data_IF_556879854466
#
_entry.id   IF_556879854466
#
_cell.length_a   1.000
_cell.length_b   1.000
_cell.length_c   1.000
_cell.angle_alpha   90.00
_cell.angle_beta   90.00
_cell.angle_gamma   90.00
#
_symmetry.space_group_name_H-M   'P 1'
#
loop_
_entity.id
_entity.type
_entity.pdbx_description
1 polymer ?
#
# COMPACT_ATOMS: atom_id res chain seq x y z
N UNK A 1 4.28 9.34 0.78
CA UNK A 1 5.03 8.30 0.16
C UNK A 1 5.63 7.87 0.92
N UNK A 2 6.31 8.06 2.35
CA UNK A 2 7.27 7.36 3.18
C UNK A 2 6.02 6.43 3.86
N UNK A 3 4.62 6.66 4.05
CA UNK A 3 4.36 5.38 4.88
C UNK A 3 4.08 4.34 3.95
N UNK A 4 3.99 4.51 2.81
CA UNK A 4 3.55 3.21 1.61
C UNK A 4 5.14 2.53 1.61
N UNK A 5 6.21 2.62 1.58
CA UNK A 5 8.08 2.94 1.63
C UNK A 5 7.64 2.06 3.15
N UNK A 6 7.80 2.65 3.85
CA UNK A 6 7.54 1.99 5.41
C UNK A 6 6.78 0.74 5.58
N UNK A 7 5.45 0.60 5.46
CA UNK A 7 4.65 -0.62 5.39
C UNK A 7 5.49 -1.58 4.37
N UNK A 8 5.81 -1.16 3.65
CA UNK A 8 6.62 -2.72 2.36
C UNK A 8 8.11 -3.10 2.89
N UNK A 9 9.13 -2.55 3.52
CA UNK A 9 10.01 -2.31 4.04
C UNK A 9 9.96 -2.79 5.11
N UNK A 10 9.29 -2.41 6.32
CA UNK A 10 9.34 -2.62 7.67
C UNK A 10 9.09 -4.16 8.07
N UNK A 11 8.25 -4.84 7.46
CA UNK A 11 8.02 -6.56 7.00
C UNK A 11 9.30 -7.38 6.56
N UNK A 12 9.64 -6.53 5.47
CA UNK A 12 11.08 -6.90 5.14
C UNK A 12 12.05 -7.02 6.17
N UNK A 13 12.18 -6.00 6.63
CA UNK A 13 13.34 -5.97 8.20
C UNK A 13 12.66 -6.66 8.87
N UNK A 14 11.84 -7.08 9.69
CA UNK A 14 11.34 -8.06 10.52
C UNK A 14 11.76 -9.36 9.68
N UNK A 15 11.62 -9.84 8.90
CA UNK A 15 11.37 -11.20 8.32
C UNK A 15 13.07 -11.43 8.54
N UNK A 16 13.98 -10.14 8.12
CA UNK A 16 15.25 -10.61 7.62
C UNK A 16 15.85 -10.63 9.46
N UNK A 17 15.85 -9.81 10.45
CA UNK A 17 15.78 -9.81 11.62
C UNK A 17 15.64 -11.21 12.58
N UNK A 18 14.86 -11.94 12.07
CA UNK A 18 14.01 -12.93 12.70
C UNK A 18 14.57 -14.45 12.03
N UNK A 19 15.31 -14.05 11.08
CA UNK A 19 16.04 -15.64 10.24
C UNK A 19 17.17 -16.34 11.16
N UNK A 20 17.57 -16.92 11.00
CA UNK A 20 17.81 -17.99 11.92
C UNK A 20 19.50 -17.29 11.83
N UNK A 21 20.10 -17.30 10.47
CA UNK A 21 21.35 -17.03 10.15
C UNK A 21 21.52 -15.66 10.71
N UNK A 22 20.65 -14.41 10.90
CA UNK A 22 20.41 -13.05 11.87
C UNK A 22 20.69 -13.81 13.12
N UNK A 23 19.72 -14.83 13.84
CA UNK A 23 20.06 -14.93 15.03
C UNK A 23 21.27 -15.63 15.42
N UNK A 24 21.98 -16.29 14.59
CA UNK A 24 23.23 -17.27 14.67
C UNK A 24 24.31 -16.13 15.19
N UNK A 25 24.24 -14.83 13.77
CA UNK A 25 25.23 -13.67 14.34
C UNK A 25 25.15 -13.47 15.19
N UNK A 26 23.76 -12.93 15.85
CA UNK A 26 23.54 -12.05 16.97
C UNK A 26 24.02 -12.56 18.57
N UNK A 27 23.98 -14.04 18.47
CA UNK A 27 24.60 -14.68 19.63
C UNK A 27 25.94 -14.76 19.21
N UNK A 28 26.83 -14.63 18.45
CA UNK A 28 28.13 -14.61 18.05
C UNK A 28 28.84 -13.55 18.84
N UNK A 29 28.18 -12.53 18.15
CA UNK A 29 28.21 -11.11 18.52
C UNK A 29 28.05 -10.45 19.73
N UNK A 30 27.47 -10.99 21.03
CA UNK A 30 26.84 -10.66 21.85
C UNK A 30 25.53 -9.66 21.97
N UNK A 31 25.02 -9.26 20.42
CA UNK A 31 23.72 -8.77 20.13
C UNK A 31 22.69 -9.28 19.87
N UNK A 32 22.42 -10.70 20.06
CA UNK A 32 21.29 -10.81 19.96
C UNK A 32 19.72 -10.45 21.31
N UNK A 33 20.01 -9.79 22.39
CA UNK A 33 19.07 -8.69 23.21
C UNK A 33 19.01 -7.51 22.06
N UNK A 34 19.64 -6.61 21.63
CA UNK A 34 19.66 -5.45 20.77
C UNK A 34 18.56 -5.79 19.98
N UNK A 35 19.19 -7.12 19.02
CA UNK A 35 18.29 -7.34 17.89
C UNK A 35 16.87 -7.66 18.11
N UNK A 36 16.41 -8.44 19.48
CA UNK A 36 15.37 -8.82 19.46
C UNK A 36 14.22 -7.62 19.98
N UNK A 37 15.42 -6.62 20.83
CA UNK A 37 14.50 -5.36 20.82
C UNK A 37 14.48 -4.19 19.54
N UNK A 38 14.83 -4.39 18.73
CA UNK A 38 14.61 -3.64 17.52
C UNK A 38 13.66 -4.50 16.87
N UNK A 39 13.42 -5.70 16.14
CA UNK A 39 12.04 -6.19 15.83
C UNK A 39 11.29 -5.74 16.32
N UNK A 40 10.97 -5.90 18.07
CA UNK A 40 9.99 -5.59 18.83
C UNK A 40 9.49 -3.96 18.74
N UNK A 41 10.62 -3.22 18.32
CA UNK A 41 10.21 -2.08 18.02
C UNK A 41 9.82 -1.83 16.64
N UNK A 42 10.25 -2.12 15.88
CA UNK A 42 9.73 -2.58 14.19
C UNK A 42 8.47 -2.96 14.33
N UNK A 43 7.73 -4.04 14.81
CA UNK A 43 6.43 -4.53 14.96
C UNK A 43 5.42 -3.32 15.92
N UNK A 44 6.25 -2.89 16.72
CA UNK A 44 5.33 -1.66 16.99
C UNK A 44 5.03 -0.79 16.38
N UNK A 45 5.59 0.06 15.22
CA UNK A 45 5.61 0.79 14.83
C UNK A 45 4.96 0.39 13.19
N UNK A 46 4.50 -0.89 12.77
CA UNK A 46 3.53 -0.78 11.82
C UNK A 46 2.22 -0.55 12.54
N UNK A 47 1.81 -0.68 13.80
CA UNK A 47 0.76 -0.25 14.24
C UNK A 47 0.31 1.08 13.87
N UNK A 48 1.38 1.74 14.47
CA UNK A 48 1.86 3.64 14.93
C UNK A 48 1.71 4.39 13.18
N UNK A 49 2.31 3.55 12.60
CA UNK A 49 2.53 3.93 11.18
C UNK A 49 0.73 3.95 10.44
N UNK A 50 0.40 2.61 10.53
CA UNK A 50 -1.58 2.76 9.89
C UNK A 50 -2.11 3.41 10.94
N UNK A 51 -2.00 3.72 11.92
CA UNK A 51 -2.82 4.84 13.03
C UNK A 51 -2.28 6.20 12.50
N UNK A 52 -1.51 6.36 12.03
CA UNK A 52 -1.14 7.84 12.03
C UNK A 52 -1.52 7.89 10.26
N UNK A 53 -1.42 6.90 9.19
CA UNK A 53 -2.04 6.98 7.95
C UNK A 53 -3.41 7.61 7.81
N UNK A 54 -3.95 7.31 8.66
CA UNK A 54 -5.54 7.51 8.65
C UNK A 54 -5.60 9.11 9.14
N UNK A 55 -4.91 9.73 10.06
CA UNK A 55 -4.92 10.68 10.63
C UNK A 55 -3.94 11.44 10.12
N UNK A 56 -3.36 11.53 8.93
CA UNK A 56 -2.06 12.49 8.18
C UNK A 56 -2.85 13.75 7.50
N UNK A 57 -4.14 13.41 6.78
CA UNK A 57 -4.68 14.14 6.09
C UNK A 57 -4.97 15.53 6.40
N UNK A 58 -4.44 16.00 7.24
CA UNK A 58 -4.31 17.18 8.23
C UNK A 58 -3.28 17.81 8.89
N UNK A 59 -2.48 17.04 9.29
CA UNK A 59 -1.94 17.26 10.15
C UNK A 59 0.31 17.16 9.64
N UNK A 60 0.93 18.70 9.56
CA UNK A 60 1.99 19.06 9.50
C UNK A 60 2.72 18.14 10.44
N UNK A 61 2.92 17.64 11.28
CA UNK A 61 3.25 17.55 12.42
C UNK A 61 3.35 15.81 12.01
N UNK A 62 2.10 15.42 11.75
CA UNK A 62 2.05 13.72 11.88
C UNK A 62 3.38 13.63 10.18
N UNK A 63 3.02 14.66 9.20
CA UNK A 63 3.99 14.18 7.93
C UNK A 63 5.40 14.61 8.47
N UNK A 64 5.51 15.91 8.87
CA UNK A 64 7.42 15.73 9.33
C UNK A 64 7.71 14.36 10.82
N UNK A 65 6.93 13.84 11.10
CA UNK A 65 7.37 12.83 12.16
C UNK A 65 7.20 11.25 11.51
N UNK A 66 6.26 11.18 10.33
CA UNK A 66 6.70 10.23 9.40
C UNK A 66 7.38 10.41 8.42
N UNK A 67 8.16 11.62 8.18
CA UNK A 67 9.44 11.84 7.41
C UNK A 67 10.68 11.30 7.75
N UNK A 68 10.56 12.06 9.14
CA UNK A 68 11.99 11.25 10.06
C UNK A 68 11.84 9.71 10.68
N UNK A 69 10.56 9.11 10.73
CA UNK A 69 10.02 7.70 10.64
C UNK A 69 10.93 6.60 9.35
N UNK A 70 10.65 7.36 7.97
CA UNK A 70 11.52 6.75 6.84
C UNK A 70 12.61 6.55 7.14
N UNK A 71 13.54 8.09 7.54
CA UNK A 71 15.08 8.06 7.44
C UNK A 71 15.54 6.95 8.62
N UNK A 72 14.73 6.98 9.55
CA UNK A 72 15.12 6.03 10.77
C UNK A 72 15.19 4.47 10.31
N UNK A 73 14.14 4.10 9.34
CA UNK A 73 13.72 2.87 8.82
C UNK A 73 14.63 2.90 8.00
N UNK A 74 14.91 3.79 6.77
CA UNK A 74 16.18 3.32 6.07
C UNK A 74 17.39 2.94 6.44
N UNK A 75 17.88 3.76 7.48
CA UNK A 75 19.06 3.92 8.51
C UNK A 75 18.99 1.81 9.04
N UNK A 76 17.69 1.50 9.38
CA UNK A 76 17.57 0.34 10.07
C UNK A 76 17.83 -1.27 8.80
N UNK A 77 17.27 -0.54 7.68
CA UNK A 77 17.65 -1.58 6.08
C UNK A 77 18.66 -1.85 6.09
N UNK A 78 19.56 -0.62 5.57
CA UNK A 78 20.72 -0.58 5.60
C UNK A 78 21.44 -1.39 6.70
N UNK A 79 21.47 -1.44 7.69
CA UNK A 79 22.08 -1.82 9.18
C UNK A 79 21.71 -3.31 8.78
N UNK A 80 20.68 -4.04 8.73
CA UNK A 80 20.23 -5.41 8.50
C UNK A 80 21.11 -5.67 7.06
N UNK A 81 21.05 -5.21 6.47
CA UNK A 81 21.93 -5.97 4.96
C UNK A 81 23.47 -5.92 4.87
N UNK A 82 24.32 -5.17 5.98
CA UNK A 82 25.70 -4.43 6.10
C UNK A 82 25.77 -5.67 7.16
N UNK A 83 24.72 -6.64 8.15
CA UNK A 83 25.38 -7.26 9.03
C UNK A 83 25.08 -8.45 7.91
N UNK A 84 23.90 -8.92 7.51
CA UNK A 84 23.10 -9.86 6.14
C UNK A 84 24.47 -10.40 5.41
N UNK A 85 25.50 -9.41 4.55
CA UNK A 85 26.04 -9.39 4.14
C UNK A 85 27.45 -9.68 4.44
N UNK A 86 27.89 -9.46 5.76
CA UNK A 86 29.01 -10.06 6.54
C UNK A 86 28.55 -11.73 7.09
N UNK A 87 27.47 -11.81 7.67
CA UNK A 87 27.21 -13.21 7.74
C UNK A 87 27.52 -14.26 6.50
N UNK A 88 26.70 -13.77 5.06
CA UNK A 88 27.05 -14.69 4.03
C UNK A 88 28.52 -14.68 3.26
N UNK A 89 28.81 -13.86 3.53
CA UNK A 89 30.55 -13.88 3.41
C UNK A 89 31.13 -14.36 4.41
N UNK A 90 30.66 -15.14 5.20
CA UNK A 90 31.60 -15.61 6.12
C UNK A 90 31.17 -17.44 6.04
N UNK A 91 29.95 -17.82 5.60
CA UNK A 91 29.45 -18.61 5.65
C UNK A 91 30.06 -19.75 3.90
N UNK A 92 30.27 -18.71 3.15
CA UNK A 92 31.06 -19.03 2.06
C UNK A 92 32.60 -19.29 2.59
N UNK A 93 33.43 -18.70 3.11
CA UNK A 93 34.74 -18.94 3.53
C UNK A 93 35.42 -20.09 3.88
N UNK A 94 33.97 -20.59 4.52
CA UNK A 94 34.09 -22.25 5.36
C UNK A 94 34.35 -23.11 4.54
N UNK A 95 34.37 -23.19 3.26
CA UNK A 95 34.29 -24.56 2.13
C UNK A 95 35.64 -24.96 1.33
N UNK A 96 36.96 -24.39 1.67
CA UNK A 96 38.35 -24.95 1.64
C UNK A 96 39.54 -25.02 1.81
N UNK A 97 40.59 -25.64 2.17
CA UNK A 97 41.66 -25.60 3.05
C UNK A 97 42.56 -24.70 2.08
N UNK A 98 42.87 -24.05 1.08
CA UNK A 98 43.04 -23.23 -0.07
C UNK A 98 42.70 -21.49 0.50
N UNK A 99 41.70 -21.39 1.51
CA UNK A 99 41.58 -19.88 1.71
C UNK A 99 42.45 -19.91 3.26
N UNK A 100 42.70 -20.76 3.47
CA UNK A 100 43.52 -20.43 4.77
C UNK A 100 45.15 -19.57 4.56
N UNK A 101 45.70 -19.48 3.60
CA UNK A 101 46.29 -18.33 3.60
C UNK A 101 45.47 -17.00 2.78
N UNK A 102 45.02 -16.71 2.30
CA UNK A 102 43.96 -15.64 1.99
C UNK A 102 42.97 -15.04 3.25
N UNK A 103 43.38 -16.09 4.29
CA UNK A 103 42.85 -15.50 5.51
C UNK A 103 43.29 -14.44 6.39
N UNK A 104 44.83 -13.70 5.22
CA UNK A 104 45.21 -12.84 5.53
C UNK A 104 45.38 -11.55 4.82
N UNK A 105 45.08 -12.22 3.38
CA UNK A 105 45.18 -11.04 2.36
C UNK A 105 43.94 -10.15 1.38
N UNK A 106 42.46 -10.95 2.20
CA UNK A 106 41.56 -10.26 1.97
C UNK A 106 40.58 -10.29 2.74
N UNK A 107 40.60 -10.22 4.46
CA UNK A 107 39.96 -10.22 5.85
C UNK A 107 39.30 -8.58 5.47
N UNK A 108 38.18 -8.36 5.64
CA UNK A 108 37.81 -7.25 6.35
C UNK A 108 37.85 -6.72 7.72
N UNK A 109 39.55 -6.35 7.97
CA UNK A 109 39.63 -6.56 9.51
C UNK A 109 39.61 -5.74 10.42
N UNK A 110 38.87 -6.17 11.29
CA UNK A 110 39.01 -6.61 12.49
C UNK A 110 37.61 -6.85 13.17
N UNK A 111 37.50 -8.31 13.03
CA UNK A 111 36.03 -8.45 13.79
C UNK A 111 35.45 -7.79 14.81
N UNK A 112 36.36 -7.15 15.89
CA UNK A 112 36.22 -6.35 17.05
C UNK A 112 35.84 -4.92 16.21
N UNK A 113 36.07 -4.65 15.02
CA UNK A 113 35.92 -3.51 14.77
C UNK A 113 34.56 -3.24 13.90
N UNK A 114 34.61 -4.50 13.32
CA UNK A 114 33.03 -4.49 12.80
C UNK A 114 31.79 -4.54 14.05
N UNK A 115 32.41 -5.00 15.19
CA UNK A 115 31.81 -5.47 15.87
C UNK A 115 31.21 -4.20 16.72
N UNK A 116 32.27 -3.20 16.97
CA UNK A 116 32.15 -1.51 17.37
C UNK A 116 31.71 -0.88 16.53
N UNK A 117 31.87 -1.10 14.85
CA UNK A 117 30.82 -0.35 14.03
C UNK A 117 29.24 -0.50 14.23
N UNK A 118 28.89 -1.84 14.34
CA UNK A 118 27.68 -2.39 14.53
C UNK A 118 26.86 -1.53 15.54
N UNK A 119 27.78 -2.26 16.59
CA UNK A 119 27.71 -1.54 17.69
C UNK A 119 26.85 -0.01 18.42
N UNK A 120 27.97 0.96 18.00
CA UNK A 120 27.98 2.39 17.42
C UNK A 120 26.24 2.01 16.59
N UNK A 121 26.47 1.52 14.85
CA UNK A 121 25.15 2.11 14.23
C UNK A 121 24.10 1.90 14.82
N UNK A 122 23.94 0.22 15.73
CA UNK A 122 22.76 -0.04 16.45
C UNK A 122 22.22 0.75 17.45
N UNK A 123 22.90 1.33 18.69
CA UNK A 123 22.61 2.37 19.70
C UNK A 123 22.64 3.63 18.66
N UNK A 124 22.96 4.26 17.59
CA UNK A 124 22.27 5.42 17.27
C UNK A 124 20.98 5.52 16.82
N UNK A 125 20.81 4.08 16.00
CA UNK A 125 19.52 3.70 14.90
C UNK A 125 18.75 3.54 16.74
N UNK A 126 18.66 2.98 17.22
CA UNK A 126 17.74 3.24 18.93
C UNK A 126 17.63 4.35 19.45
N UNK A 127 18.41 5.45 19.85
CA UNK A 127 18.55 6.49 20.26
C UNK A 127 18.08 7.17 19.20
N UNK A 128 17.71 7.53 17.58
CA UNK A 128 16.79 7.85 17.00
C UNK A 128 15.62 7.42 17.26
N UNK A 129 15.03 6.01 16.78
CA UNK A 129 13.92 5.64 17.44
C UNK A 129 13.06 5.87 18.57
N UNK A 130 14.06 5.79 20.12
CA UNK A 130 13.51 6.61 21.22
C UNK A 130 13.36 7.62 20.80
N UNK A 131 13.88 8.84 20.64
CA UNK A 131 13.71 10.31 20.02
C UNK A 131 12.37 10.43 19.32
N UNK A 132 12.11 9.71 18.30
CA UNK A 132 10.81 9.58 17.43
C UNK A 132 9.45 9.51 18.19
N UNK A 133 9.79 8.22 19.16
CA UNK A 133 9.07 7.93 19.82
C UNK A 133 8.32 8.79 20.89
N UNK A 134 9.30 9.48 21.49
CA UNK A 134 9.61 10.55 22.55
C UNK A 134 8.70 11.85 21.88
N UNK A 135 8.59 11.97 20.91
CA UNK A 135 8.19 13.13 20.09
C UNK A 135 6.82 13.20 20.72
N UNK A 136 6.68 14.40 21.65
CA UNK A 136 5.62 14.58 22.03
C UNK A 136 4.19 15.08 21.00
N UNK A 137 5.04 15.38 19.98
CA UNK A 137 3.89 15.53 18.43
C UNK A 137 2.78 15.13 18.22
N UNK A 138 3.42 13.65 18.63
CA UNK A 138 2.46 12.72 17.92
C UNK A 138 1.65 12.19 19.42
N UNK A 139 2.14 11.89 20.75
CA UNK A 139 1.42 11.23 21.79
C UNK A 139 0.66 12.22 22.51
N UNK A 140 0.22 13.60 21.98
CA UNK A 140 -0.52 14.04 22.56
C UNK A 140 -1.71 14.65 21.77
N UNK A 141 -1.45 13.91 20.22
CA UNK A 141 -2.43 14.33 19.02
C UNK A 141 -3.72 12.95 19.16
N UNK A 142 -3.37 12.45 19.99
CA UNK A 142 -4.48 11.07 20.05
C UNK A 142 -6.02 11.57 21.07
N UNK A 143 -6.68 12.90 20.91
CA UNK A 143 -8.15 13.06 21.53
C UNK A 143 -8.80 11.58 20.77
N UNK A 144 -9.80 11.21 21.28
CA UNK A 144 -10.91 10.22 21.30
C UNK A 144 -11.62 10.32 19.65
N UNK A 145 -12.60 10.62 18.99
CA UNK A 145 -13.06 11.18 17.93
C UNK A 145 -13.58 12.14 18.39
N UNK A 146 -13.63 13.41 17.81
CA UNK A 146 -14.03 14.27 17.52
C UNK A 146 -14.01 14.61 16.35
N UNK A 147 -15.37 14.57 15.36
CA UNK A 147 -15.67 14.62 14.10
C UNK A 147 -15.39 16.18 13.59
N UNK A 148 -13.63 16.48 13.74
CA UNK A 148 -13.62 17.75 12.69
C UNK A 148 -13.74 17.34 11.28
N UNK A 149 -14.61 17.30 10.61
CA UNK A 149 -15.07 18.12 9.59
C UNK A 149 -13.93 18.28 8.53
N UNK A 150 -12.94 17.19 8.05
CA UNK A 150 -11.72 17.15 7.37
C UNK A 150 -12.43 18.25 5.52
N UNK A 151 -11.33 19.41 5.76
CA UNK A 151 -11.70 20.23 4.50
C UNK A 151 -10.44 19.05 3.78
N UNK A 152 -11.60 18.75 2.82
CA UNK A 152 -11.22 17.42 1.91
C UNK A 152 -10.35 18.31 0.78
N UNK A 153 -8.77 18.42 0.37
CA UNK A 153 -8.12 18.91 -0.48
C UNK A 153 -9.00 17.83 -1.29
N UNK A 154 -9.30 18.99 -2.65
CA UNK A 154 -9.83 18.35 -3.88
C UNK A 154 -8.73 17.90 -4.53
N UNK A 155 -8.75 16.49 -4.68
CA UNK A 155 -7.56 15.52 -5.54
C UNK A 155 -8.72 14.74 -6.49
N UNK A 156 -8.24 15.39 -7.84
CA UNK A 156 -8.65 14.71 -8.80
C UNK A 156 -7.13 13.34 -9.39
N UNK A 157 -7.82 12.22 -9.71
CA UNK A 157 -6.89 11.56 -10.50
C UNK A 157 -7.83 11.07 -11.76
N UNK A 158 -6.68 11.17 -13.37
CA UNK A 158 -7.31 10.48 -14.27
C UNK A 158 -6.85 9.51 -14.85
N UNK A 159 -7.25 8.73 -15.85
CA UNK A 159 -7.28 7.39 -16.11
C UNK A 159 -6.23 6.73 -16.94
N UNK A 160 -5.17 8.11 -17.71
CA UNK A 160 -4.11 8.36 -18.21
C UNK A 160 -2.55 7.71 -17.19
N UNK A 161 -1.96 7.00 -17.73
CA UNK A 161 -0.77 6.31 -17.00
C UNK A 161 0.49 5.95 -18.31
N UNK A 162 1.46 6.45 -18.39
CA UNK A 162 2.39 6.48 -19.55
C UNK A 162 3.15 4.91 -18.89
N UNK A 163 3.17 3.94 -19.39
CA UNK A 163 3.10 2.42 -19.38
C UNK A 163 4.79 2.23 -19.49
N UNK A 164 5.64 2.72 -19.85
CA UNK A 164 7.00 3.01 -19.88
C UNK A 164 7.38 3.35 -18.51
N UNK A 165 6.63 3.92 -17.33
CA UNK A 165 7.09 5.27 -16.36
C UNK A 165 7.02 3.86 -14.99
N UNK A 166 6.12 2.86 -15.56
CA UNK A 166 5.68 1.56 -14.45
C UNK A 166 6.32 0.66 -14.77
N UNK A 167 7.25 0.07 -13.62
CA UNK A 167 8.19 -0.91 -13.72
C UNK A 167 7.78 -1.78 -12.59
N UNK A 168 7.77 -3.53 -12.73
CA UNK A 168 8.07 -4.50 -12.08
C UNK A 168 5.96 -4.57 -11.70
N UNK A 169 5.24 -4.15 -12.72
CA UNK A 169 3.65 -4.33 -12.06
C UNK A 169 3.08 -5.49 -12.83
N UNK A 170 3.85 -5.99 -14.63
CA UNK A 170 3.43 -6.54 -15.10
C UNK A 170 2.41 -7.91 -14.74
N UNK A 171 2.96 -8.78 -14.12
CA UNK A 171 2.28 -10.07 -13.07
C UNK A 171 0.91 -9.40 -12.07
N UNK A 172 1.21 -8.38 -11.48
CA UNK A 172 -0.17 -7.25 -11.00
C UNK A 172 -1.63 -7.07 -11.72
N UNK A 173 -0.52 -6.36 -13.19
CA UNK A 173 -1.73 -6.11 -14.33
C UNK A 173 -2.49 -7.60 -15.18
N UNK A 174 -1.43 -8.46 -15.55
CA UNK A 174 -2.46 -9.59 -16.02
C UNK A 174 -3.19 -10.30 -15.04
N UNK A 175 -2.81 -10.41 -13.77
CA UNK A 175 -3.89 -11.07 -12.50
C UNK A 175 -4.98 -10.65 -12.88
N UNK A 176 -5.02 -9.30 -12.92
CA UNK A 176 -6.33 -8.43 -12.92
C UNK A 176 -7.40 -8.56 -14.31
N UNK A 177 -6.60 -8.39 -15.07
CA UNK A 177 -6.89 -8.91 -16.06
C UNK A 177 -7.72 -10.04 -16.70
N UNK A 178 -6.84 -11.08 -16.27
CA UNK A 178 -7.45 -12.42 -15.95
C UNK A 178 -8.50 -12.27 -15.26
N UNK A 179 -8.71 -12.23 -14.16
CA UNK A 179 -10.18 -11.81 -13.37
C UNK A 179 -11.22 -11.15 -14.11
N UNK A 180 -10.96 -9.66 -14.64
CA UNK A 180 -11.85 -9.40 -15.33
C UNK A 180 -12.61 -9.93 -16.67
N UNK A 181 -11.89 -10.84 -17.11
CA UNK A 181 -12.35 -11.70 -18.32
C UNK A 181 -12.93 -12.89 -17.81
N UNK A 182 -12.26 -13.48 -16.92
CA UNK A 182 -13.21 -14.66 -16.20
C UNK A 182 -14.41 -13.98 -15.77
N UNK A 183 -15.05 -13.11 -15.55
CA UNK A 183 -16.19 -12.94 -14.62
C UNK A 183 -17.34 -13.20 -16.00
N UNK A 184 -17.11 -13.30 -17.43
CA UNK A 184 -17.88 -13.48 -18.59
C UNK A 184 -18.59 -14.79 -18.20
N UNK A 185 -18.04 -15.77 -17.31
CA UNK A 185 -18.38 -17.55 -17.29
C UNK A 185 -19.46 -17.73 -15.74
N UNK A 186 -19.01 -16.28 -15.37
CA UNK A 186 -20.00 -16.64 -13.58
C UNK A 186 -21.19 -16.04 -13.92
N UNK A 187 -21.63 -17.59 -13.43
CA UNK A 187 -23.85 -17.01 -14.01
C UNK A 187 -24.35 -16.47 -12.90
N UNK A 188 -23.96 -15.61 -11.56
CA UNK A 188 -24.60 -15.12 -10.49
C UNK A 188 -25.12 -14.00 -10.14
N UNK A 189 -24.39 -13.27 -11.27
CA UNK A 189 -24.40 -11.92 -11.44
C UNK A 189 -24.15 -11.04 -12.46
N UNK A 190 -24.90 -10.22 -13.17
CA UNK A 190 -24.23 -9.32 -14.39
C UNK A 190 -23.23 -8.71 -13.96
N UNK A 191 -22.99 -8.08 -12.51
CA UNK A 191 -22.13 -6.70 -12.95
C UNK A 191 -21.25 -7.52 -11.48
N UNK A 192 -19.94 -7.99 -11.48
CA UNK A 192 -18.86 -8.17 -10.18
C UNK A 192 -18.78 -7.00 -10.06
N UNK A 193 -18.01 -6.76 -8.67
CA UNK A 193 -17.07 -5.36 -7.96
C UNK A 193 -15.95 -6.31 -7.61
N UNK A 194 -14.68 -5.75 -8.32
CA UNK A 194 -13.79 -6.14 -7.56
C UNK A 194 -12.79 -4.89 -6.67
N UNK A 195 -12.66 -5.13 -5.50
CA UNK A 195 -11.70 -3.93 -4.75
C UNK A 195 -10.18 -4.43 -4.76
N UNK A 196 -9.56 -3.14 -5.05
CA UNK A 196 -8.17 -3.23 -5.01
C UNK A 196 -7.61 -2.53 -3.61
N UNK A 197 -7.35 -3.39 -2.56
CA UNK A 197 -7.53 -2.42 -1.43
C UNK A 197 -5.83 -2.71 -0.99
N UNK A 198 -5.72 -1.40 -0.21
CA UNK A 198 -4.27 -1.46 -0.01
C UNK A 198 -3.65 -0.01 0.26
N UNK A 199 -2.52 0.25 1.60
CA UNK A 199 -2.40 1.37 1.92
C UNK A 199 -1.87 2.12 0.80
N UNK A 200 -2.09 3.79 1.36
CA UNK A 200 -1.51 4.63 0.69
C UNK A 200 -0.83 5.26 0.16
N UNK A 201 -0.24 5.71 -1.28
CA UNK A 201 1.04 5.50 -2.03
C UNK A 201 1.39 4.39 -2.65
N UNK A 202 0.98 3.22 -2.37
CA UNK A 202 1.34 1.70 -3.14
C UNK A 202 1.29 1.50 -4.47
N UNK A 203 0.56 2.73 -5.18
CA UNK A 203 0.51 2.60 -6.58
C UNK A 203 -0.90 1.90 -6.82
N UNK A 204 -1.87 2.08 -6.29
CA UNK A 204 -3.15 0.97 -6.88
C UNK A 204 -3.90 2.05 -7.84
N UNK A 205 -3.77 3.06 -7.50
CA UNK A 205 -4.43 4.30 -8.95
C UNK A 205 -3.58 3.74 -10.19
N UNK A 206 -2.25 3.52 -10.08
CA UNK A 206 -1.18 3.18 -11.07
C UNK A 206 -1.59 2.02 -11.86
N UNK A 207 -1.92 1.16 -10.72
CA UNK A 207 -2.04 -0.21 -10.98
C UNK A 207 -4.10 -0.21 -12.16
N UNK A 208 -4.36 0.12 -11.35
CA UNK A 208 -6.04 0.37 -12.27
C UNK A 208 -5.68 1.19 -13.30
N UNK A 209 -4.80 2.39 -13.72
CA UNK A 209 -4.86 2.42 -14.82
C UNK A 209 -4.30 2.31 -16.17
N UNK A 210 -3.13 1.21 -15.43
CA UNK A 210 -2.19 0.37 -17.01
C UNK A 210 -3.29 -0.51 -17.31
N UNK A 211 -4.27 -1.09 -16.34
CA UNK A 211 -5.28 -2.60 -16.05
C UNK A 211 -6.27 -1.66 -17.27
N UNK A 212 -6.47 -0.36 -17.19
CA UNK A 212 -7.87 0.61 -17.79
C UNK A 212 -7.82 0.07 -19.17
N UNK A 213 -6.45 1.05 -19.60
CA UNK A 213 -5.93 1.22 -21.09
C UNK A 213 -5.34 0.09 -21.66
N UNK A 214 -5.19 -0.85 -20.91
CA UNK A 214 -4.56 -2.31 -21.29
C UNK A 214 -5.91 -3.01 -22.74
N UNK A 215 -4.99 -2.71 -24.01
CA UNK A 215 -5.47 -3.71 -24.95
C UNK A 215 -7.02 -4.60 -24.50
N UNK A 216 -6.43 -5.66 -23.85
CA UNK A 216 -7.54 -6.74 -23.52
C UNK A 216 -8.59 -6.19 -23.10
N UNK A 217 -8.29 -5.40 -22.09
CA UNK A 217 -9.61 -4.74 -21.36
C UNK A 217 -10.35 -3.49 -22.00
N UNK A 218 -9.45 -2.60 -22.97
CA UNK A 218 -9.98 -2.04 -24.20
C UNK A 218 -11.40 -2.79 -25.19
N UNK A 219 -11.27 -3.65 -25.61
CA UNK A 219 -11.17 -4.57 -26.57
C UNK A 219 -12.61 -5.71 -26.18
N UNK A 220 -12.69 -5.39 -24.90
CA UNK A 220 -13.48 -6.59 -23.89
C UNK A 220 -14.58 -5.59 -23.51
N UNK A 221 -14.29 -4.31 -23.28
CA UNK A 221 -15.77 -3.97 -22.63
C UNK A 221 -15.70 -2.80 -23.39
N UNK A 222 -17.31 -2.75 -23.87
CA UNK A 222 -18.08 -1.81 -24.78
C UNK A 222 -17.98 0.03 -24.23
N UNK A 223 -18.09 -0.38 -23.23
CA UNK A 223 -18.35 1.01 -22.32
C UNK A 223 -17.05 0.96 -21.04
N UNK A 224 -16.12 1.93 -21.43
CA UNK A 224 -15.17 2.41 -19.51
C UNK A 224 -15.31 4.05 -19.29
N UNK A 225 -15.39 3.55 -18.15
CA UNK A 225 -15.65 4.92 -17.05
C UNK A 225 -14.28 4.95 -16.28
N UNK A 226 -14.39 6.02 -16.00
CA UNK A 226 -13.10 6.49 -14.52
C UNK A 226 -13.86 7.64 -13.83
N UNK A 227 -13.84 7.26 -12.53
CA UNK A 227 -14.26 8.48 -11.67
C UNK A 227 -13.43 8.35 -10.50
N UNK A 228 -13.02 9.59 -9.91
CA UNK A 228 -12.34 9.43 -9.02
C UNK A 228 -12.95 10.66 -7.62
N UNK A 229 -13.61 9.61 -6.64
CA UNK A 229 -14.06 9.65 -5.29
C UNK A 229 -13.98 10.92 -4.13
N UNK A 230 -12.43 11.06 -3.73
CA UNK A 230 -12.30 11.62 -3.03
C UNK A 230 -12.42 13.04 -2.04
N UNK A 231 -13.66 13.23 -2.25
CA UNK A 231 -14.23 14.01 -1.59
C UNK A 231 -15.40 13.48 -0.35
N UNK A 232 -16.37 13.79 -0.63
CA UNK A 232 -17.74 13.22 0.22
C UNK A 232 -18.45 12.25 -1.05
N UNK A 233 -18.76 10.89 -0.02
CA UNK A 233 -19.40 10.26 -1.13
C UNK A 233 -20.92 10.50 -1.56
N UNK A 234 -20.89 11.39 -2.11
CA UNK A 234 -21.96 11.84 -2.48
C UNK A 234 -22.64 11.34 -3.99
N UNK A 235 -23.90 10.66 -3.60
CA UNK A 235 -24.52 10.02 -4.96
C UNK A 235 -24.66 11.02 -5.81
N UNK A 236 -24.96 12.01 -5.75
CA UNK A 236 -25.46 13.00 -6.53
C UNK A 236 -24.68 13.23 -7.88
N UNK A 237 -23.17 13.46 -6.69
CA UNK A 237 -21.78 14.07 -7.23
C UNK A 237 -21.42 12.86 -8.34
N UNK A 238 -21.27 11.96 -7.80
CA UNK A 238 -20.69 10.27 -7.99
C UNK A 238 -21.18 9.82 -9.41
N UNK A 239 -22.65 9.84 -9.74
CA UNK A 239 -23.41 10.55 -11.10
C UNK A 239 -23.77 11.38 -11.94
N UNK A 240 -23.29 12.61 -11.66
CA UNK A 240 -22.46 13.46 -12.55
C UNK A 240 -21.57 13.19 -13.00
N UNK A 241 -20.62 12.59 -12.04
CA UNK A 241 -19.21 12.14 -12.61
C UNK A 241 -19.05 11.29 -13.49
N UNK A 242 -19.70 10.08 -12.81
CA UNK A 242 -19.90 8.94 -13.99
C UNK A 242 -20.64 9.15 -15.72
N UNK A 243 -21.77 10.32 -15.60
CA UNK A 243 -22.16 10.67 -16.93
C UNK A 243 -21.39 11.58 -17.55
N UNK A 244 -20.42 12.37 -16.85
CA UNK A 244 -19.53 13.75 -17.57
C UNK A 244 -21.36 14.68 -17.84
N UNK A 245 -22.08 14.83 -16.81
CA UNK A 245 -22.98 16.16 -16.98
C UNK A 245 -23.69 16.06 -15.87
N UNK A 246 -24.79 17.09 -15.50
CA UNK A 246 -25.04 17.59 -14.74
C UNK A 246 -26.69 17.44 -15.03
N UNK A 247 -27.30 17.56 -13.48
CA UNK A 247 -28.49 16.50 -13.63
C UNK A 247 -29.51 17.55 -12.73
N UNK A 248 -30.80 18.20 -13.52
CA UNK A 248 -31.76 18.70 -11.91
C UNK A 248 -31.95 18.22 -10.81
N UNK A 249 -32.19 16.76 -11.08
CA UNK A 249 -32.47 15.74 -9.81
C UNK A 249 -31.82 14.65 -9.93
N UNK A 250 -31.63 13.89 -8.69
CA UNK A 250 -30.91 12.28 -8.66
C UNK A 250 -32.36 11.25 -9.78
N UNK A 251 -33.23 11.62 -10.00
CA UNK A 251 -34.29 10.83 -10.59
C UNK A 251 -33.86 10.92 -12.14
N UNK A 252 -33.41 12.21 -12.80
CA UNK A 252 -32.81 12.52 -13.77
C UNK A 252 -31.49 11.83 -14.45
N UNK A 253 -30.57 12.03 -13.27
CA UNK A 253 -29.75 11.35 -13.30
C UNK A 253 -29.19 9.46 -13.52
N UNK A 254 -29.96 9.18 -12.52
CA UNK A 254 -30.32 7.82 -12.70
C UNK A 254 -30.99 7.26 -13.53
N UNK A 255 -31.89 7.96 -14.40
CA UNK A 255 -32.54 7.20 -15.04
C UNK A 255 -31.74 7.59 -16.70
N UNK A 256 -30.98 8.54 -16.75
CA UNK A 256 -29.63 8.73 -17.80
C UNK A 256 -28.56 7.62 -17.26
N UNK A 257 -27.84 7.34 -16.42
CA UNK A 257 -27.27 6.18 -15.87
C UNK A 257 -27.50 4.90 -16.58
N UNK A 258 -29.22 4.33 -16.35
CA UNK A 258 -29.58 3.06 -16.49
C UNK A 258 -29.53 3.19 -18.12
N UNK A 259 -29.74 4.14 -18.19
CA UNK A 259 -29.90 4.00 -20.24
C UNK A 259 -28.79 4.22 -21.03
N UNK A 260 -27.61 4.87 -20.52
CA UNK A 260 -26.18 4.39 -20.52
C UNK A 260 -25.12 3.08 -20.44
N UNK A 261 -25.68 2.34 -19.39
CA UNK A 261 -25.38 0.88 -18.99
C UNK A 261 -25.96 0.06 -19.55
N UNK A 262 -27.38 0.13 -19.87
CA UNK A 262 -28.31 -0.88 -20.50
C UNK A 262 -27.87 -1.63 -21.42
N UNK A 263 -28.04 -2.57 -21.62
CA UNK A 263 -27.33 -4.02 -22.34
C UNK A 263 -25.84 -3.71 -22.60
N UNK A 264 -24.97 -2.74 -22.42
CA UNK A 264 -23.45 -2.92 -22.47
C UNK A 264 -22.28 -3.17 -21.31
N UNK A 265 -21.51 -4.11 -21.78
CA UNK A 265 -20.72 -4.78 -20.84
C UNK A 265 -19.93 -3.56 -20.50
N UNK A 266 -19.84 -3.17 -19.74
CA UNK A 266 -18.82 -1.96 -18.79
C UNK A 266 -17.88 -2.58 -17.54
N UNK A 267 -16.79 -1.24 -17.47
CA UNK A 267 -15.78 -1.18 -16.62
C UNK A 267 -16.17 0.40 -15.96
N UNK A 268 -15.87 0.03 -14.88
CA UNK A 268 -16.28 1.48 -14.55
C UNK A 268 -15.11 1.68 -13.30
N UNK A 269 -14.41 2.50 -13.14
CA UNK A 269 -13.38 2.79 -12.22
C UNK A 269 -13.86 3.54 -11.22
N UNK A 270 -13.73 3.38 -9.81
CA UNK A 270 -14.28 3.91 -8.85
C UNK A 270 -12.68 4.08 -8.17
N UNK A 271 -12.39 5.60 -8.25
CA UNK A 271 -10.44 5.23 -8.03
C UNK A 271 -10.97 6.24 -6.48
N UNK A 272 -9.96 5.82 -5.25
CA UNK A 272 -9.81 6.25 -3.84
C UNK A 272 -10.99 6.79 -3.36
N UNK A 273 -11.61 5.62 -3.06
CA UNK A 273 -12.97 5.24 -2.37
C UNK A 273 -12.59 5.34 -0.88
N UNK A 274 -13.17 6.28 0.31
CA UNK A 274 -13.07 6.14 1.74
C UNK A 274 -13.98 5.60 2.88
N UNK A 275 -15.33 6.16 1.86
CA UNK A 275 -16.72 6.53 2.30
C UNK A 275 -17.11 4.66 3.49
N UNK A 276 -17.31 4.17 4.21
CA UNK A 276 -17.50 2.80 4.37
C UNK A 276 -18.94 3.16 5.12
N UNK A 277 -19.51 4.13 5.01
CA UNK A 277 -21.51 3.86 4.85
C UNK A 277 -21.90 3.07 3.65
N UNK A 278 -22.05 1.63 4.57
CA UNK A 278 -22.38 0.48 3.61
C UNK A 278 -23.77 1.19 2.68
N UNK A 279 -24.94 1.65 2.74
CA UNK A 279 -25.85 2.08 2.27
C UNK A 279 -26.02 3.05 1.67
N UNK A 280 -25.03 3.71 1.75
CA UNK A 280 -24.53 4.68 0.67
C UNK A 280 -23.74 3.98 -0.23
N UNK A 281 -23.01 3.01 -0.23
CA UNK A 281 -22.61 2.63 -1.53
C UNK A 281 -23.53 1.33 -2.07
N UNK A 282 -24.50 0.70 -0.97
CA UNK A 282 -25.71 -0.13 -1.55
C UNK A 282 -26.39 0.73 -2.54
N UNK A 283 -27.03 1.77 -2.24
CA UNK A 283 -27.59 2.82 -3.04
C UNK A 283 -26.85 3.30 -4.44
N UNK A 284 -25.86 3.27 -4.36
CA UNK A 284 -24.87 3.27 -6.07
C UNK A 284 -24.66 2.27 -6.74
N UNK A 285 -24.83 1.04 -6.25
CA UNK A 285 -24.27 -0.18 -6.62
C UNK A 285 -25.65 -0.62 -7.13
N UNK A 286 -26.83 -0.13 -6.46
CA UNK A 286 -27.84 -0.52 -6.98
C UNK A 286 -28.15 -0.15 -8.37
N UNK A 287 -28.36 1.26 -8.68
CA UNK A 287 -27.98 2.26 -9.93
C UNK A 287 -27.21 1.67 -11.01
N UNK A 288 -25.69 0.92 -10.47
CA UNK A 288 -25.00 0.17 -11.30
C UNK A 288 -24.89 -1.31 -12.09
N UNK A 289 -26.12 -1.81 -11.56
CA UNK A 289 -26.40 -3.25 -11.85
C UNK A 289 -27.02 -3.76 -13.08
N UNK A 290 -27.60 -2.82 -13.84
CA UNK A 290 -28.23 -2.86 -15.07
C UNK A 290 -27.30 -3.20 -16.45
N UNK A 291 -25.58 -3.32 -16.25
CA UNK A 291 -25.10 -3.63 -16.93
C UNK A 291 -25.33 -5.29 -17.87
N UNK A 292 -24.99 -5.52 -18.92
CA UNK A 292 -24.83 -6.65 -19.44
C UNK A 292 -23.73 -7.69 -18.46
N UNK A 293 -23.59 -9.12 -18.46
CA UNK A 293 -23.25 -10.05 -18.07
C UNK A 293 -21.80 -9.78 -18.18
N UNK A 294 -20.47 -10.01 -17.37
CA UNK A 294 -19.36 -10.00 -17.71
C UNK A 294 -18.86 -8.27 -17.37
N UNK A 295 -19.93 -7.30 -17.07
CA UNK A 295 -19.65 -5.80 -16.60
C UNK A 295 -19.09 -5.91 -14.79
N UNK A 296 -18.15 -5.22 -15.15
CA UNK A 296 -17.53 -4.80 -13.51
C UNK A 296 -17.09 -3.50 -12.90
N UNK A 297 -17.19 -3.30 -11.82
CA UNK A 297 -16.82 -2.02 -11.70
C UNK A 297 -15.79 -2.10 -10.67
N UNK A 298 -14.47 -1.74 -10.83
CA UNK A 298 -13.32 -1.62 -10.09
C UNK A 298 -13.29 -0.77 -9.20
N UNK A 299 -12.20 -0.98 -7.72
CA UNK A 299 -12.42 0.24 -6.37
C UNK A 299 -11.36 -0.31 -6.42
N UNK A 300 -10.55 1.20 -6.08
CA UNK A 300 -9.53 1.12 -5.30
C UNK A 300 -9.99 2.37 -3.92
N UNK A 301 -9.53 1.50 -2.76
CA UNK A 301 -9.73 2.00 -1.71
C UNK A 301 -8.54 1.71 -0.53
N UNK A 302 -8.33 2.21 0.36
CA UNK A 302 -7.36 1.89 1.57
C UNK A 302 -8.01 1.24 2.84
N UNK A 303 -9.17 1.47 2.68
CA UNK A 303 -9.91 0.51 3.85
C UNK A 303 -10.73 -1.12 3.39
N UNK A 304 -10.36 -1.91 4.19
CA UNK A 304 -10.80 -3.08 3.88
C UNK A 304 -12.69 -3.10 4.14
N UNK A 305 -13.21 -2.34 5.20
CA UNK A 305 -14.21 -2.46 5.48
C UNK A 305 -15.70 -2.00 4.24
N UNK A 306 -14.67 -0.75 3.13
CA UNK A 306 -15.27 -0.79 1.71
C UNK A 306 -14.83 -1.83 0.89
N UNK A 307 -14.28 -2.96 1.14
CA UNK A 307 -14.29 -3.84 0.05
C UNK A 307 -15.34 -5.08 0.14
N UNK A 308 -16.27 -4.80 -0.78
CA UNK A 308 -17.28 -6.13 -0.58
C UNK A 308 -16.93 -7.29 -0.25
N UNK A 309 -16.73 -7.97 0.92
CA UNK A 309 -16.79 -9.44 1.10
C UNK A 309 -18.25 -10.28 0.87
N UNK A 310 -18.58 -11.04 -0.47
CA UNK A 310 -19.07 -11.80 -0.69
C UNK A 310 -20.10 -12.64 0.17
N UNK A 311 -19.76 -12.28 1.34
CA UNK A 311 -20.79 -12.77 2.63
C UNK A 311 -21.68 -11.52 3.13
N UNK A 312 -22.73 -11.73 2.19
CA UNK A 312 -24.51 -11.72 3.00
C UNK A 312 -25.19 -11.12 1.55
#
# INVERSE_FOLDING_TARGET
MAEGVLLDVVPSIIQKLGSEAFKEIGKFWDLKKEFEKLEKTMDALVAVILDAEAKRIHNHKIKHWLERLEDAVDDVDNLVDEFQTEALGRQVMTGNEITKKVRVFFSSSNQIAFRVKMSRKLEKIKETLKDIKEDSSVSSSIPLPQETYTEYVNRETHSFVRDEQVIGRDDDKMNIIELLLSFDSQDNNNVSVLPLVGIGGLGKTTLAQLVFNDEMVVKHFELRMWVCISNEFDLKTILEKILKSQGPSLDDLQSSLRKKLNGKKYLLVLDDVWNEDREKWLKLKTLLMDGSQGSTILITTRSEVVAPSDTD
#
